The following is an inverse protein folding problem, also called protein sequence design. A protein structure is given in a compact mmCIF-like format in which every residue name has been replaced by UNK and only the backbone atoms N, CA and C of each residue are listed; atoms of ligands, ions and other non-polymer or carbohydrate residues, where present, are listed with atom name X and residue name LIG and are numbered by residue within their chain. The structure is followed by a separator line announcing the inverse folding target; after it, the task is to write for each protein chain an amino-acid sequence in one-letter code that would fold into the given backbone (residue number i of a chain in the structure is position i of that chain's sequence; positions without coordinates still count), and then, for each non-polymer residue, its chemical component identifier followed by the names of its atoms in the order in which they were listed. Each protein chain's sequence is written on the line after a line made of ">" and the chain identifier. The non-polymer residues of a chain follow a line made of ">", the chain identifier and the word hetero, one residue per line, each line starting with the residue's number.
data_IF_684759630898
#
_entry.id   IF_684759630898
#
_cell.length_a   1.000
_cell.length_b   1.000
_cell.length_c   1.000
_cell.angle_alpha   90.00
_cell.angle_beta   90.00
_cell.angle_gamma   90.00
#
_symmetry.space_group_name_H-M   'P 1'
#
loop_
_entity.id
_entity.type
_entity.pdbx_description
1 polymer ?
#
# COMPACT_ATOMS: atom_id res chain seq x y z
N UNK A 1 24.87 -12.02 -30.05
CA UNK A 1 24.56 -10.65 -29.68
C UNK A 1 24.08 -11.01 -28.39
N UNK A 2 25.44 -11.42 -26.95
CA UNK A 2 24.48 -11.47 -26.38
C UNK A 2 25.17 -10.38 -24.96
N UNK A 3 24.31 -9.82 -24.09
CA UNK A 3 24.80 -8.58 -22.94
C UNK A 3 23.40 -7.60 -22.85
N UNK A 4 22.89 -7.92 -22.56
CA UNK A 4 21.62 -6.71 -21.93
C UNK A 4 20.91 -7.22 -20.65
N UNK A 5 21.53 -8.58 -20.35
CA UNK A 5 20.02 -8.89 -19.31
C UNK A 5 20.58 -9.01 -17.76
N UNK A 6 21.72 -8.13 -17.54
CA UNK A 6 22.30 -8.20 -16.01
C UNK A 6 22.21 -6.79 -15.41
N UNK A 7 21.73 -5.64 -16.47
CA UNK A 7 21.86 -4.33 -15.77
C UNK A 7 20.41 -3.96 -14.63
N UNK A 8 19.08 -5.00 -14.94
CA UNK A 8 18.09 -4.81 -14.05
C UNK A 8 18.28 -5.16 -12.62
N UNK A 9 19.04 -6.62 -12.41
CA UNK A 9 19.50 -6.84 -11.07
C UNK A 9 19.97 -5.96 -9.86
N UNK A 10 21.48 -5.75 -10.83
CA UNK A 10 22.10 -4.66 -10.35
C UNK A 10 21.48 -3.37 -10.11
N UNK A 11 20.93 -2.85 -10.75
CA UNK A 11 20.20 -1.97 -10.33
C UNK A 11 19.61 -1.84 -9.24
N UNK A 12 18.77 -3.07 -8.98
CA UNK A 12 17.79 -3.41 -8.22
C UNK A 12 18.35 -3.51 -6.67
N UNK A 13 19.83 -4.05 -7.08
CA UNK A 13 20.77 -4.62 -5.58
C UNK A 13 21.43 -3.04 -5.28
N UNK A 14 21.86 -2.07 -5.96
CA UNK A 14 22.68 -1.21 -6.00
C UNK A 14 21.45 0.04 -4.70
N UNK A 15 20.07 -0.18 -5.30
CA UNK A 15 19.08 0.66 -4.49
C UNK A 15 19.00 0.03 -3.02
N UNK A 16 18.92 -1.29 -3.54
CA UNK A 16 19.29 -1.82 -2.00
C UNK A 16 19.97 -1.38 -1.06
N UNK A 17 20.72 -1.59 -1.59
CA UNK A 17 22.59 -1.26 -0.70
C UNK A 17 22.56 0.31 -0.53
N UNK A 18 22.34 0.97 -1.56
CA UNK A 18 22.14 2.68 -1.40
C UNK A 18 20.91 2.80 -0.22
N UNK A 19 20.00 2.31 0.30
CA UNK A 19 18.77 2.18 1.18
C UNK A 19 19.53 2.00 2.60
N UNK A 20 20.22 0.61 2.38
CA UNK A 20 20.85 0.50 3.54
C UNK A 20 21.91 1.36 4.19
N UNK A 21 22.77 1.86 2.98
CA UNK A 21 24.04 2.79 3.48
C UNK A 21 23.46 4.22 4.20
N UNK A 22 22.45 4.40 3.31
CA UNK A 22 21.54 5.75 4.39
C UNK A 22 21.06 5.79 6.08
N UNK A 23 21.11 4.29 5.81
CA UNK A 23 20.53 4.24 7.56
C UNK A 23 21.32 3.98 8.77
N UNK A 24 22.88 4.00 7.99
CA UNK A 24 23.89 4.10 9.31
C UNK A 24 24.17 5.82 10.20
N UNK A 25 23.77 6.87 9.84
CA UNK A 25 23.57 7.81 10.47
C UNK A 25 22.53 8.77 11.56
N UNK A 26 22.27 7.73 12.51
CA UNK A 26 22.35 7.68 14.16
C UNK A 26 21.44 7.24 14.60
N UNK A 27 22.46 6.83 15.82
CA UNK A 27 22.41 6.25 17.26
C UNK A 27 20.90 6.77 17.87
N UNK A 28 19.45 6.37 17.63
CA UNK A 28 19.05 6.29 18.40
C UNK A 28 18.25 5.54 18.88
N UNK A 29 18.36 4.60 20.76
CA UNK A 29 17.76 3.30 20.77
C UNK A 29 16.33 3.53 21.41
N UNK A 30 15.27 3.18 19.74
CA UNK A 30 14.19 2.27 20.33
C UNK A 30 14.02 1.42 21.85
N UNK A 31 13.90 1.43 23.08
CA UNK A 31 13.63 0.78 24.15
C UNK A 31 12.18 0.64 24.15
N UNK A 32 11.85 -0.61 23.93
CA UNK A 32 9.91 -0.83 23.81
C UNK A 32 9.81 -0.16 25.86
N UNK A 33 9.12 0.51 25.56
CA UNK A 33 8.56 0.72 26.88
C UNK A 33 8.93 2.38 28.00
N UNK A 34 8.41 3.16 27.22
CA UNK A 34 8.20 4.87 27.76
C UNK A 34 7.94 5.20 26.27
N UNK A 35 7.29 5.99 26.29
CA UNK A 35 6.69 7.53 25.12
C UNK A 35 7.91 8.19 25.18
N UNK A 36 9.34 7.61 24.58
CA UNK A 36 10.15 8.38 24.63
C UNK A 36 10.22 9.53 23.51
N UNK A 37 10.16 10.69 24.26
CA UNK A 37 10.16 11.90 23.22
C UNK A 37 11.22 12.27 22.32
N UNK A 38 11.49 12.25 20.77
CA UNK A 38 11.93 12.06 19.86
C UNK A 38 11.56 11.49 18.49
N UNK A 39 12.24 11.02 18.18
CA UNK A 39 12.55 10.54 17.02
C UNK A 39 12.21 9.25 16.66
N UNK A 40 11.61 8.35 16.29
CA UNK A 40 11.33 6.73 16.12
C UNK A 40 11.24 6.48 14.78
N UNK A 41 11.37 5.16 13.77
CA UNK A 41 10.59 5.32 12.71
C UNK A 41 11.14 3.46 12.16
N UNK A 42 10.45 3.49 11.41
CA UNK A 42 10.61 1.94 10.80
C UNK A 42 10.32 2.12 9.03
N UNK A 43 11.67 1.37 8.24
CA UNK A 43 11.70 0.94 6.95
C UNK A 43 11.70 -0.69 6.28
N UNK A 44 10.17 -0.30 5.90
CA UNK A 44 10.06 -2.51 5.49
C UNK A 44 10.57 -2.08 4.02
N UNK A 45 11.14 -3.47 3.45
CA UNK A 45 11.56 -3.30 2.18
C UNK A 45 10.89 -5.06 1.73
N UNK A 46 9.92 -5.01 0.79
CA UNK A 46 9.40 -5.99 0.41
C UNK A 46 9.74 -6.69 -1.25
N UNK A 47 10.73 -7.61 -1.09
CA UNK A 47 11.07 -8.46 -1.99
C UNK A 47 10.30 -9.84 -2.94
N UNK A 48 9.43 -10.01 -4.32
CA UNK A 48 9.19 -10.99 -4.16
C UNK A 48 9.31 -11.89 -5.47
N UNK A 49 10.14 -12.79 -6.17
CA UNK A 49 10.49 -13.22 -7.34
C UNK A 49 10.07 -14.27 -7.27
N UNK A 50 9.11 -14.68 -8.32
CA UNK A 50 8.50 -15.91 -9.20
C UNK A 50 9.61 -15.56 -10.60
N UNK A 51 9.57 -17.32 -10.65
CA UNK A 51 10.57 -17.89 -11.68
C UNK A 51 9.26 -19.46 -12.80
N UNK A 52 9.46 -19.04 -13.50
CA UNK A 52 8.54 -20.56 -14.53
C UNK A 52 8.11 -20.46 -15.90
N UNK A 53 6.92 -20.95 -15.85
CA UNK A 53 5.91 -20.59 -17.03
C UNK A 53 5.68 -18.87 -16.99
N UNK A 54 5.48 -18.53 -15.63
CA UNK A 54 5.52 -16.71 -16.01
C UNK A 54 6.32 -16.08 -14.46
N UNK A 55 7.16 -15.56 -14.89
CA UNK A 55 7.91 -14.94 -13.93
C UNK A 55 7.13 -13.77 -13.73
N UNK A 56 7.44 -13.36 -12.29
CA UNK A 56 6.94 -12.11 -11.66
C UNK A 56 7.79 -11.60 -10.51
N UNK A 57 7.48 -10.25 -10.57
CA UNK A 57 8.77 -9.54 -10.20
C UNK A 57 7.96 -8.41 -9.04
N UNK A 58 7.75 -8.28 -7.80
CA UNK A 58 7.36 -7.02 -7.03
C UNK A 58 8.60 -6.77 -6.11
N UNK A 59 8.98 -5.63 -6.25
CA UNK A 59 9.31 -4.57 -5.30
C UNK A 59 8.29 -3.74 -4.26
N UNK A 60 8.59 -3.94 -3.20
CA UNK A 60 8.23 -2.56 -2.05
C UNK A 60 8.71 -2.04 -1.12
N UNK A 61 8.47 -0.92 -1.13
CA UNK A 61 8.90 -0.29 0.15
C UNK A 61 8.33 0.49 0.78
N UNK A 62 8.06 0.67 1.93
CA UNK A 62 7.06 1.70 3.36
C UNK A 62 8.70 2.13 4.16
N UNK A 63 8.36 3.42 4.59
CA UNK A 63 8.91 4.23 5.78
C UNK A 63 7.26 4.59 6.40
N UNK A 64 7.45 5.00 7.58
CA UNK A 64 7.26 5.46 8.72
C UNK A 64 8.56 5.93 9.44
N UNK A 65 7.69 7.25 9.57
CA UNK A 65 8.53 8.50 10.97
C UNK A 65 7.86 8.64 11.39
N UNK A 66 7.97 8.65 13.09
CA UNK A 66 7.10 9.38 14.53
C UNK A 66 7.80 10.26 15.19
N UNK A 67 7.06 11.28 15.08
CA UNK A 67 7.96 12.25 16.37
C UNK A 67 7.26 12.34 17.30
N UNK A 68 7.30 12.01 18.63
CA UNK A 68 6.72 12.43 19.91
C UNK A 68 6.91 13.47 20.52
N UNK A 69 6.45 14.40 21.12
CA UNK A 69 6.78 15.31 21.90
C UNK A 69 5.74 14.98 23.30
N UNK A 70 5.51 15.78 24.40
CA UNK A 70 5.11 15.54 25.65
C UNK A 70 3.60 15.50 25.48
N UNK A 71 2.95 16.09 24.57
CA UNK A 71 1.35 16.19 24.43
C UNK A 71 0.81 16.16 22.94
N UNK A 72 1.85 15.71 22.35
CA UNK A 72 1.53 15.23 20.48
C UNK A 72 2.66 14.55 19.90
N UNK A 73 2.22 14.01 18.71
CA UNK A 73 2.82 13.39 17.72
C UNK A 73 2.55 13.63 16.41
N UNK A 74 3.69 13.39 15.58
CA UNK A 74 3.27 13.39 13.96
C UNK A 74 4.27 12.50 13.22
N UNK A 75 3.30 11.87 12.45
CA UNK A 75 3.43 10.77 11.91
C UNK A 75 3.57 10.86 10.56
N UNK A 76 4.75 10.39 9.75
CA UNK A 76 4.80 10.66 8.16
C UNK A 76 4.85 9.04 7.89
N UNK A 77 4.36 8.79 7.14
CA UNK A 77 4.47 7.63 5.98
C UNK A 77 4.22 7.56 4.54
N UNK A 78 5.50 6.88 3.72
CA UNK A 78 5.41 6.85 2.34
C UNK A 78 5.60 5.59 2.10
N UNK A 79 5.02 5.59 1.26
CA UNK A 79 4.41 3.38 0.50
C UNK A 79 5.03 4.22 -1.33
N UNK A 80 5.55 2.82 -1.32
CA UNK A 80 5.52 2.61 -2.58
C UNK A 80 5.91 0.64 -2.69
N UNK A 81 5.44 0.44 -4.12
CA UNK A 81 4.85 -0.82 -4.80
C UNK A 81 4.80 -1.55 -5.83
N UNK A 82 5.60 -2.20 -6.55
CA UNK A 82 5.87 -1.88 -8.00
C UNK A 82 5.46 -3.34 -8.40
N UNK A 83 4.55 -4.07 -9.25
CA UNK A 83 5.10 -5.48 -9.85
C UNK A 83 5.11 -5.62 -11.37
N UNK A 84 5.85 -6.49 -11.83
CA UNK A 84 5.90 -6.48 -13.06
C UNK A 84 5.88 -8.40 -12.90
N UNK A 85 5.14 -8.10 -14.24
CA UNK A 85 4.86 -10.01 -15.19
C UNK A 85 5.33 -9.99 -16.18
N UNK A 86 5.94 -11.23 -16.36
CA UNK A 86 6.45 -11.60 -17.86
C UNK A 86 5.39 -12.98 -17.86
N UNK A 87 4.99 -12.73 -19.11
CA UNK A 87 3.77 -14.05 -19.48
C UNK A 87 4.73 -14.83 -20.45
N UNK A 88 4.76 -15.49 -20.64
CA UNK A 88 5.78 -16.87 -22.14
C UNK A 88 4.26 -17.34 -22.57
N UNK A 89 4.18 -16.97 -23.89
CA UNK A 89 3.85 -17.85 -25.22
C UNK A 89 4.77 -18.55 -25.68
N UNK A 90 4.18 -19.78 -26.26
CA UNK A 90 4.50 -20.44 -26.83
C UNK A 90 3.49 -21.06 -28.03
N UNK A 91 4.11 -20.94 -29.16
CA UNK A 91 3.82 -21.46 -30.71
C UNK A 91 4.44 -22.54 -31.10
N UNK A 92 3.85 -23.59 -31.56
CA UNK A 92 3.94 -24.35 -32.48
C UNK A 92 4.36 -24.20 -34.04
N UNK A 93 5.52 -23.89 -34.88
CA UNK A 93 5.36 -23.60 -36.33
C UNK A 93 5.79 -24.79 -37.03
N UNK A 94 4.97 -25.57 -37.69
CA UNK A 94 5.95 -26.74 -38.65
C UNK A 94 4.88 -27.14 -39.52
N UNK A 95 5.32 -28.19 -40.55
CA UNK A 95 4.38 -29.05 -41.58
C UNK A 95 3.23 -29.78 -40.93
N UNK A 96 3.97 -30.55 -39.73
CA UNK A 96 3.39 -31.71 -39.70
C UNK A 96 3.86 -32.02 -38.03
N UNK A 97 2.81 -32.62 -36.90
CA UNK A 97 3.03 -33.18 -35.56
C UNK A 97 4.45 -33.85 -35.41
N UNK A 98 5.45 -33.77 -36.04
CA UNK A 98 6.55 -34.66 -36.58
C UNK A 98 7.71 -33.97 -36.33
N UNK A 99 7.35 -32.50 -37.79
CA UNK A 99 7.93 -31.66 -38.12
C UNK A 99 7.78 -30.34 -37.70
N UNK A 100 7.55 -29.88 -36.59
CA UNK A 100 7.51 -28.63 -36.05
C UNK A 100 8.79 -27.86 -34.99
N UNK A 101 8.96 -26.79 -35.17
CA UNK A 101 9.58 -25.57 -34.67
C UNK A 101 8.69 -24.70 -32.65
N UNK A 102 9.24 -24.80 -31.97
CA UNK A 102 8.74 -24.25 -30.80
C UNK A 102 9.01 -22.60 -30.67
N UNK A 103 8.30 -21.81 -30.93
CA UNK A 103 8.81 -20.20 -30.95
C UNK A 103 8.30 -20.04 -29.73
N UNK A 104 9.38 -19.46 -28.53
CA UNK A 104 8.68 -18.65 -27.42
C UNK A 104 8.87 -17.18 -27.22
N UNK A 105 7.40 -16.62 -27.49
CA UNK A 105 7.22 -15.27 -27.38
C UNK A 105 6.95 -15.16 -25.39
N UNK A 106 7.63 -13.98 -25.27
CA UNK A 106 7.22 -13.53 -24.00
C UNK A 106 7.01 -11.80 -23.88
N UNK A 107 5.96 -11.75 -23.32
CA UNK A 107 5.83 -10.34 -22.52
C UNK A 107 5.60 -10.20 -21.27
N UNK A 108 5.96 -8.56 -21.09
CA UNK A 108 6.29 -8.28 -20.18
C UNK A 108 5.46 -6.88 -19.60
N UNK A 109 4.79 -6.83 -18.78
CA UNK A 109 4.03 -5.75 -18.43
C UNK A 109 4.08 -5.82 -16.62
N UNK A 110 4.35 -4.33 -16.74
CA UNK A 110 3.64 -3.59 -14.87
C UNK A 110 2.37 -4.07 -14.41
N UNK A 111 2.05 -4.90 -14.01
CA UNK A 111 1.08 -5.33 -13.44
C UNK A 111 0.06 -5.06 -12.31
N UNK A 112 0.98 -4.32 -11.54
CA UNK A 112 1.26 -3.33 -9.87
C UNK A 112 1.37 -2.49 -9.86
N UNK A 113 1.35 -0.72 -9.52
CA UNK A 113 2.14 -0.15 -9.03
C UNK A 113 1.20 1.06 -8.53
N UNK A 114 1.53 1.04 -7.22
CA UNK A 114 0.45 2.07 -6.54
C UNK A 114 1.83 2.93 -5.49
N UNK A 115 1.80 4.10 -4.95
CA UNK A 115 2.38 5.05 -4.62
C UNK A 115 1.95 5.80 -3.55
N UNK A 116 1.87 6.01 -2.45
CA UNK A 116 1.61 6.62 -1.51
C UNK A 116 2.39 7.29 -0.27
N UNK A 117 1.61 8.57 0.33
CA UNK A 117 2.13 9.02 1.50
C UNK A 117 1.03 9.88 1.97
N UNK A 118 1.40 9.67 3.45
CA UNK A 118 0.30 10.65 4.49
C UNK A 118 1.30 11.32 5.55
N UNK A 119 1.08 12.25 6.15
CA UNK A 119 1.25 12.58 7.19
C UNK A 119 -0.41 13.14 8.25
N UNK A 120 0.08 12.91 9.26
CA UNK A 120 -0.69 12.96 10.25
C UNK A 120 -0.16 13.47 11.85
N UNK A 121 -0.92 14.52 12.29
CA UNK A 121 -0.85 15.26 13.81
C UNK A 121 -1.68 14.54 14.54
N UNK A 122 -1.28 14.82 15.56
CA UNK A 122 -2.21 14.60 16.85
C UNK A 122 -1.44 15.51 18.26
N UNK A 123 -2.56 15.79 18.66
CA UNK A 123 -2.67 16.20 20.26
C UNK A 123 -3.73 15.96 21.21
N UNK A 124 -2.72 15.75 22.27
CA UNK A 124 -3.82 15.15 23.53
C UNK A 124 -4.61 16.62 23.72
N UNK A 125 -5.97 16.26 24.14
CA UNK A 125 -6.71 17.30 25.04
C UNK A 125 -6.57 17.22 26.52
N UNK A 126 -6.67 15.84 26.51
CA UNK A 126 -6.93 14.85 28.20
C UNK A 126 -5.89 13.53 28.46
N UNK A 127 -5.92 12.84 29.10
CA UNK A 127 -5.67 11.56 29.08
C UNK A 127 -5.95 10.61 28.43
N UNK A 128 -7.40 10.95 27.72
CA UNK A 128 -8.07 9.95 26.75
C UNK A 128 -8.34 10.36 25.16
N UNK A 129 -8.69 11.93 25.15
CA UNK A 129 -8.88 12.66 24.22
C UNK A 129 -8.08 13.38 23.37
N UNK A 130 -8.18 13.12 22.17
CA UNK A 130 -6.94 13.77 21.17
C UNK A 130 -7.55 14.49 20.07
N UNK A 131 -7.37 15.44 19.36
CA UNK A 131 -7.71 16.01 18.26
C UNK A 131 -6.58 15.86 17.36
N UNK A 132 -6.90 15.45 15.92
CA UNK A 132 -5.88 15.12 15.08
C UNK A 132 -6.12 15.71 13.58
N UNK A 133 -5.14 16.24 13.05
CA UNK A 133 -5.38 16.89 11.33
C UNK A 133 -4.53 15.59 10.29
N UNK A 134 -4.73 15.45 9.78
CA UNK A 134 -4.12 14.26 8.35
C UNK A 134 -4.18 14.93 7.29
N UNK A 135 -3.23 14.56 6.01
CA UNK A 135 -3.48 14.84 4.74
C UNK A 135 -2.72 13.70 3.73
N UNK A 136 -2.58 13.38 2.70
CA UNK A 136 -1.73 12.57 1.92
C UNK A 136 -2.51 12.53 0.67
N UNK A 137 -1.79 11.88 0.03
CA UNK A 137 -1.72 11.34 -1.92
C UNK A 137 -1.26 10.39 -1.97
N UNK A 138 -2.42 9.62 -2.90
CA UNK A 138 -2.10 8.24 -3.41
C UNK A 138 -2.22 8.34 -5.25
N UNK A 139 -1.35 7.71 -5.46
CA UNK A 139 -1.90 6.85 -6.82
C UNK A 139 -1.63 5.58 -6.50
N UNK A 140 -2.47 4.91 -7.25
CA UNK A 140 -2.76 3.45 -7.10
C UNK A 140 -3.81 3.02 -8.73
N UNK A 141 -2.82 2.84 -10.11
CA UNK A 141 -3.46 2.15 -11.35
C UNK A 141 -4.26 1.37 -11.54
N UNK A 142 -3.89 0.25 -10.07
CA UNK A 142 -4.61 -0.89 -10.45
C UNK A 142 -6.09 -0.77 -9.69
N UNK A 143 -6.09 0.07 -8.42
CA UNK A 143 -7.53 0.41 -8.26
C UNK A 143 -8.70 1.58 -9.17
N UNK A 144 -7.76 1.51 -10.41
CA UNK A 144 -8.46 2.91 -11.07
C UNK A 144 -8.29 4.38 -10.57
N UNK A 145 -6.89 4.75 -9.75
CA UNK A 145 -7.00 5.97 -8.89
C UNK A 145 -5.81 6.40 -10.04
N UNK A 146 -5.81 7.45 -10.46
CA UNK A 146 -4.50 8.24 -11.10
C UNK A 146 -3.87 9.23 -9.92
N UNK A 147 -4.87 9.72 -9.32
CA UNK A 147 -3.74 10.91 -8.06
C UNK A 147 -5.36 10.82 -7.12
N UNK A 148 -4.99 10.65 -5.74
CA UNK A 148 -6.34 11.02 -4.49
C UNK A 148 -5.25 12.11 -3.65
N UNK A 149 -6.12 12.90 -3.85
CA UNK A 149 -5.42 13.83 -2.44
C UNK A 149 -6.72 13.60 -1.06
N UNK A 150 -6.10 13.44 0.45
CA UNK A 150 -7.17 13.93 1.15
C UNK A 150 -6.42 14.53 1.98
N UNK A 151 -7.71 15.59 2.44
CA UNK A 151 -7.30 15.77 4.48
C UNK A 151 -8.09 16.20 4.67
N UNK A 152 -8.00 16.06 6.06
CA UNK A 152 -9.26 15.86 7.05
C UNK A 152 -8.65 16.24 8.43
N UNK A 153 -9.52 16.11 9.42
CA UNK A 153 -9.54 16.29 10.68
C UNK A 153 -10.65 15.93 11.71
N UNK A 154 -10.03 15.68 12.81
CA UNK A 154 -11.27 15.13 13.96
C UNK A 154 -11.08 15.08 15.41
N UNK A 155 -11.49 14.47 16.11
CA UNK A 155 -11.14 13.78 17.70
C UNK A 155 -10.82 11.98 17.59
N UNK A 156 -10.18 11.28 18.80
CA UNK A 156 -9.82 10.36 18.61
C UNK A 156 -9.70 10.24 20.11
N UNK A 157 -10.31 8.93 20.83
CA UNK A 157 -10.31 8.28 21.81
C UNK A 157 -9.15 7.43 21.98
N UNK A 158 -8.38 7.27 23.54
CA UNK A 158 -7.10 6.44 23.71
C UNK A 158 -8.16 5.67 24.43
N UNK A 159 -8.48 4.22 24.13
CA UNK A 159 -9.36 3.57 25.55
C UNK A 159 -8.50 2.54 26.50
N UNK A 160 -7.19 1.83 25.59
CA UNK A 160 -6.44 1.56 26.02
C UNK A 160 -4.77 2.02 25.82
N UNK A 161 -4.14 2.11 26.97
CA UNK A 161 -2.83 3.18 26.94
C UNK A 161 -2.05 2.04 28.09
N UNK A 162 -1.55 0.90 27.55
CA UNK A 162 -0.59 -0.06 28.81
C UNK A 162 0.61 -0.13 27.61
N UNK A 163 1.42 -0.41 28.79
CA UNK A 163 2.79 -0.71 28.29
C UNK A 163 2.88 -1.99 26.97
N UNK A 164 2.14 -2.98 26.66
CA UNK A 164 1.82 -3.92 25.64
C UNK A 164 0.70 -3.99 24.98
N UNK A 165 -0.14 -2.70 25.28
CA UNK A 165 -1.51 -2.95 24.50
C UNK A 165 -1.72 -1.52 23.97
N UNK A 166 -1.76 -1.09 23.34
CA UNK A 166 -2.91 0.58 22.93
C UNK A 166 -4.15 -0.16 21.79
N UNK A 167 -5.22 0.75 22.10
CA UNK A 167 -5.95 0.87 21.05
C UNK A 167 -6.55 2.37 21.30
N UNK A 168 -6.95 2.79 20.14
CA UNK A 168 -6.96 4.24 19.68
C UNK A 168 -8.47 3.99 18.71
N UNK A 169 -9.12 5.03 18.99
CA UNK A 169 -10.27 5.08 17.60
C UNK A 169 -10.38 6.61 17.36
N UNK A 170 -10.89 6.92 15.96
CA UNK A 170 -10.78 7.96 15.48
C UNK A 170 -12.35 8.58 15.11
N UNK A 171 -12.90 9.72 14.96
CA UNK A 171 -13.85 10.26 13.80
C UNK A 171 -13.66 11.47 13.64
N UNK A 172 -13.85 11.79 12.34
CA UNK A 172 -13.47 13.17 11.70
C UNK A 172 -13.82 13.12 10.24
N UNK A 173 -14.23 14.93 9.91
CA UNK A 173 -14.06 14.82 8.40
C UNK A 173 -13.34 14.94 7.57
N UNK A 174 -13.31 14.17 6.39
CA UNK A 174 -12.43 14.25 5.20
C UNK A 174 -12.97 14.77 3.81
N UNK A 175 -11.75 15.64 3.56
CA UNK A 175 -12.21 16.30 1.86
C UNK A 175 -11.18 15.77 0.88
N UNK A 176 -11.76 14.52 0.32
CA UNK A 176 -11.34 13.83 -1.16
C UNK A 176 -11.20 14.50 -2.28
N UNK A 177 -9.67 14.75 -3.23
CA UNK A 177 -10.05 14.89 -4.32
C UNK A 177 -9.07 13.97 -5.61
N UNK A 178 -9.88 13.35 -6.39
CA UNK A 178 -9.79 12.28 -7.09
C UNK A 178 -9.73 12.59 -8.43
N UNK A 179 -8.54 11.90 -9.27
CA UNK A 179 -8.64 11.55 -10.54
C UNK A 179 -8.47 10.79 -10.62
N UNK A 180 -9.55 9.73 -11.85
CA UNK A 180 -9.40 8.55 -12.13
C UNK A 180 -8.77 7.84 -13.78
N UNK A 181 -7.97 6.79 -13.74
CA UNK A 181 -7.40 7.01 -15.08
C UNK A 181 -7.85 6.86 -15.90
N UNK A 182 -9.33 6.58 -15.84
CA UNK A 182 -10.50 6.26 -17.11
C UNK A 182 -11.40 7.59 -16.17
N UNK A 183 -11.93 8.04 -16.86
CA UNK A 183 -12.06 9.98 -17.09
C UNK A 183 -13.59 9.58 -17.34
N UNK A 184 -14.56 9.66 -16.53
CA UNK A 184 -16.23 9.64 -17.19
C UNK A 184 -16.91 11.26 -16.69
N UNK A 185 -17.26 11.52 -18.06
CA UNK A 185 -18.33 12.91 -18.39
C UNK A 185 -19.49 12.37 -17.23
N UNK A 186 -19.71 13.93 -16.21
CA UNK A 186 -20.26 13.84 -15.51
C UNK A 186 -20.38 13.05 -14.18
N UNK A 187 -19.39 12.48 -13.92
CA UNK A 187 -18.71 11.96 -12.85
C UNK A 187 -17.94 12.97 -11.88
N UNK A 188 -18.06 13.47 -10.38
CA UNK A 188 -17.76 14.05 -9.54
C UNK A 188 -16.96 13.69 -8.36
N UNK A 189 -15.26 13.37 -8.70
CA UNK A 189 -14.84 12.32 -7.66
C UNK A 189 -14.07 13.45 -7.07
N UNK A 190 -14.61 14.76 -6.51
CA UNK A 190 -14.58 15.65 -5.42
C UNK A 190 -15.61 15.70 -3.98
N UNK A 191 -15.22 14.89 -2.77
CA UNK A 191 -16.16 14.61 -1.49
C UNK A 191 -15.80 15.27 -0.71
N UNK A 192 -16.66 15.31 0.21
CA UNK A 192 -16.65 15.52 1.58
C UNK A 192 -17.58 13.97 2.59
N UNK A 193 -16.32 13.81 3.30
CA UNK A 193 -16.48 11.99 3.69
C UNK A 193 -16.26 12.06 5.41
N UNK A 194 -17.29 11.24 6.10
CA UNK A 194 -16.99 10.63 7.50
C UNK A 194 -16.25 9.54 7.71
N UNK A 195 -14.93 9.81 8.08
CA UNK A 195 -13.96 9.16 8.44
C UNK A 195 -14.01 8.46 9.75
N UNK A 196 -13.98 7.49 10.27
CA UNK A 196 -14.17 6.27 11.65
C UNK A 196 -12.75 5.61 11.18
N UNK A 197 -11.83 5.79 12.17
CA UNK A 197 -10.71 4.45 12.54
C UNK A 197 -10.16 3.66 13.80
N UNK A 198 -9.79 2.98 13.94
CA UNK A 198 -8.77 2.17 14.87
C UNK A 198 -7.86 1.71 14.81
N UNK A 199 -6.80 1.99 16.07
CA UNK A 199 -5.45 1.73 15.72
C UNK A 199 -5.88 0.74 16.82
N UNK A 200 -5.02 -0.29 16.66
CA UNK A 200 -4.79 -1.22 17.85
C UNK A 200 -3.23 -2.20 17.53
N UNK A 201 -2.62 -1.98 18.79
CA UNK A 201 -1.19 -2.97 19.22
C UNK A 201 -1.41 -3.71 19.80
N UNK A 202 -0.98 -4.97 20.03
CA UNK A 202 -0.73 -5.91 21.42
C UNK A 202 0.94 -6.23 21.32
N UNK A 203 2.11 -6.24 22.13
CA UNK A 203 3.25 -6.92 22.11
C UNK A 203 2.53 -8.40 22.67
N UNK A 204 2.23 -9.66 22.43
CA UNK A 204 2.32 -10.68 22.02
C UNK A 204 3.33 -11.22 23.16
N UNK A 205 4.56 -11.18 22.72
CA UNK A 205 6.24 -11.54 23.45
C UNK A 205 6.65 -10.44 23.71
N UNK A 206 8.24 -10.47 23.71
CA UNK A 206 9.52 -8.94 24.33
C UNK A 206 9.61 -8.94 22.47
N UNK A 207 9.54 -10.13 21.83
CA UNK A 207 10.14 -9.88 20.42
C UNK A 207 8.62 -10.11 19.17
N UNK A 208 7.67 -10.29 19.68
CA UNK A 208 6.53 -10.49 18.84
C UNK A 208 5.32 -9.23 18.92
N UNK A 209 5.26 -8.86 17.91
CA UNK A 209 3.83 -7.62 17.98
C UNK A 209 2.87 -8.08 16.89
N UNK A 210 1.49 -7.47 17.62
CA UNK A 210 0.23 -7.39 16.80
C UNK A 210 0.01 -6.10 16.64
N UNK A 211 -0.61 -5.84 15.29
CA UNK A 211 -1.31 -4.81 14.71
C UNK A 211 -2.28 -4.98 14.29
N UNK A 212 -3.33 -4.21 14.21
CA UNK A 212 -4.66 -3.98 13.03
C UNK A 212 -5.27 -2.67 13.53
N UNK A 213 -5.82 -2.45 12.16
CA UNK A 213 -5.67 -1.10 11.57
C UNK A 213 -6.94 -0.59 10.80
N UNK A 214 -7.94 -0.28 11.35
CA UNK A 214 -9.22 -0.18 10.09
C UNK A 214 -9.35 1.68 9.52
N UNK A 215 -9.51 1.81 9.08
CA UNK A 215 -10.13 3.07 8.20
C UNK A 215 -11.89 3.10 7.46
N UNK A 216 -11.96 3.56 7.56
CA UNK A 216 -13.48 3.71 7.03
C UNK A 216 -14.20 5.51 6.37
N UNK A 217 -13.99 5.17 4.96
CA UNK A 217 -14.50 6.72 4.85
C UNK A 217 -15.79 6.51 3.60
N UNK A 218 -17.03 7.32 4.19
CA UNK A 218 -17.83 7.32 3.90
C UNK A 218 -18.03 8.30 3.20
N UNK A 219 -18.95 8.24 1.50
CA UNK A 219 -19.05 9.78 1.05
C UNK A 219 -20.23 10.38 1.64
N UNK A 220 -20.36 11.90 2.26
CA UNK A 220 -21.34 12.57 2.48
C UNK A 220 -22.31 12.98 1.39
N UNK A 221 -21.72 12.95 0.40
CA UNK A 221 -22.42 13.44 -1.01
C UNK A 221 -23.21 12.20 -1.74
N UNK A 222 -22.60 11.15 -1.38
CA UNK A 222 -22.76 9.78 -2.18
C UNK A 222 -22.77 8.79 -0.75
N UNK A 223 -23.86 8.51 -0.77
CA UNK A 223 -23.63 7.21 1.02
C UNK A 223 -23.77 6.13 0.48
N UNK A 224 -23.68 5.46 -1.13
CA UNK A 224 -23.45 4.44 -1.71
C UNK A 224 -21.82 4.21 -1.63
N UNK A 225 -21.14 5.65 -1.48
CA UNK A 225 -19.50 4.81 -1.85
C UNK A 225 -18.65 5.38 -0.29
N UNK A 226 -19.00 3.94 0.20
CA UNK A 226 -18.04 3.19 1.12
C UNK A 226 -16.97 3.07 0.82
N UNK A 227 -15.46 3.37 1.42
CA UNK A 227 -14.47 3.01 1.37
C UNK A 227 -13.99 2.00 2.78
N UNK A 228 -13.39 1.17 2.32
CA UNK A 228 -12.86 0.46 3.87
C UNK A 228 -11.06 -0.11 3.35
N UNK A 229 -10.73 0.30 4.31
CA UNK A 229 -8.95 -0.56 4.69
C UNK A 229 -8.85 -1.39 5.78
N UNK A 230 -8.55 -2.57 5.80
CA UNK A 230 -8.42 -2.95 7.10
C UNK A 230 -6.68 -3.73 7.29
N UNK A 231 -5.78 -3.11 7.75
CA UNK A 231 -4.48 -4.03 7.83
C UNK A 231 -4.45 -4.76 9.18
N UNK A 232 -4.23 -6.15 9.05
CA UNK A 232 -3.54 -6.84 10.31
C UNK A 232 -2.28 -7.17 9.92
N UNK A 233 -1.39 -6.97 10.80
CA UNK A 233 0.31 -7.34 10.56
C UNK A 233 0.55 -8.32 11.98
N UNK A 234 1.83 -9.18 11.74
CA UNK A 234 2.49 -9.87 12.89
C UNK A 234 3.64 -9.59 12.28
N UNK A 235 4.77 -8.58 13.78
CA UNK A 235 6.05 -8.39 13.08
C UNK A 235 7.00 -9.58 14.32
N UNK A 236 7.84 -9.99 14.26
CA UNK A 236 8.66 -10.96 14.50
C UNK A 236 10.17 -9.98 14.74
N UNK A 237 10.18 -9.70 16.33
CA UNK A 237 11.99 -8.94 15.96
C UNK A 237 12.84 -10.29 15.78
N UNK A 238 13.95 -10.07 14.87
CA UNK A 238 15.39 -11.32 14.61
C UNK A 238 16.12 -10.58 15.71
N UNK A 239 16.09 -9.57 16.10
CA UNK A 239 17.28 -8.51 16.62
C UNK A 239 16.47 -7.65 16.96
N UNK A 240 17.65 -6.63 17.98
CA UNK A 240 16.98 -5.31 18.31
C UNK A 240 16.32 -3.89 17.36
N UNK A 241 16.97 -4.33 16.12
CA UNK A 241 16.90 -3.50 14.58
C UNK A 241 16.04 -4.02 13.48
N UNK A 242 16.27 -5.69 13.68
CA UNK A 242 15.26 -6.02 12.53
C UNK A 242 14.58 -6.96 12.97
N UNK A 243 13.09 -7.00 12.18
CA UNK A 243 11.88 -7.85 12.18
C UNK A 243 11.71 -8.75 10.70
N UNK A 244 10.91 -9.63 10.86
CA UNK A 244 10.47 -9.90 10.06
C UNK A 244 8.64 -9.78 10.11
N UNK A 245 7.97 -9.54 9.51
CA UNK A 245 6.44 -8.59 8.98
C UNK A 245 6.18 -9.61 8.33
N UNK A 246 4.84 -9.93 8.71
CA UNK A 246 3.81 -10.32 7.82
C UNK A 246 2.51 -9.93 8.20
N UNK A 247 1.69 -8.95 6.85
CA UNK A 247 0.46 -8.59 7.28
C UNK A 247 -0.12 -8.53 6.15
N UNK A 248 -1.53 -8.45 6.15
CA UNK A 248 -2.71 -8.82 5.24
C UNK A 248 -3.80 -7.68 5.03
N UNK A 249 -4.14 -6.94 4.10
CA UNK A 249 -4.78 -5.89 4.01
C UNK A 249 -5.46 -5.77 3.35
N UNK A 250 -6.95 -6.07 3.21
CA UNK A 250 -8.21 -5.60 3.39
C UNK A 250 -8.62 -4.71 2.36
N UNK A 251 -8.84 -4.01 0.93
CA UNK A 251 -9.20 -2.75 0.48
C UNK A 251 -10.89 -3.10 0.00
N UNK A 252 -11.91 -2.45 0.72
CA UNK A 252 -13.17 -2.67 -0.03
C UNK A 252 -13.74 -1.03 -0.36
N UNK A 253 -14.10 -1.13 -1.81
CA UNK A 253 -14.47 -0.03 -2.95
C UNK A 253 -15.74 -0.25 -2.98
N UNK A 254 -16.93 0.23 -2.32
CA UNK A 254 -18.53 -0.47 -2.70
C UNK A 254 -18.82 0.37 -4.07
N UNK A 255 -18.05 1.55 -4.48
CA UNK A 255 -18.34 2.31 -6.19
C UNK A 255 -16.92 2.24 -6.76
N UNK A 256 -16.13 1.28 -7.18
CA UNK A 256 -14.75 1.25 -7.59
C UNK A 256 -14.38 1.75 -8.90
N UNK A 257 -13.77 2.11 -9.21
CA UNK A 257 -13.73 2.62 -10.66
C UNK A 257 -13.80 2.43 -11.76
N UNK A 258 -14.23 2.66 -12.93
CA UNK A 258 -14.04 2.29 -14.03
C UNK A 258 -12.92 2.11 -14.79
N UNK A 259 -13.01 0.48 -15.45
CA UNK A 259 -12.02 0.13 -16.97
C UNK A 259 -12.80 0.44 -18.30
N UNK A 260 -11.67 0.88 -18.68
CA UNK A 260 -12.33 1.06 -20.22
C UNK A 260 -12.25 -0.02 -21.02
N UNK A 261 -12.88 -0.56 -21.54
CA UNK A 261 -12.62 -1.94 -22.03
C UNK A 261 -12.97 -1.48 -23.78
N UNK A 262 -12.52 -1.90 -25.00
CA UNK A 262 -13.04 -1.73 -26.57
C UNK A 262 -14.20 -3.19 -26.88
N UNK A 263 -14.90 -2.97 -27.26
CA UNK A 263 -16.07 -3.67 -27.96
C UNK A 263 -15.52 -4.40 -28.62
N UNK A 264 -15.71 -5.45 -28.52
CA UNK A 264 -15.64 -6.88 -29.84
C UNK A 264 -16.82 -7.06 -30.44
N UNK A 265 -17.01 -6.76 -31.37
CA UNK A 265 -18.39 -7.32 -32.28
C UNK A 265 -18.19 -9.19 -31.87
N UNK A 266 -19.89 -9.49 -32.19
CA UNK A 266 -20.45 -10.86 -32.55
C UNK A 266 -19.13 -11.68 -33.50
N UNK A 267 -18.61 -11.14 -34.19
CA UNK A 267 -17.99 -11.43 -35.33
C UNK A 267 -16.29 -11.42 -35.15
N UNK A 268 -16.24 -11.09 -33.59
CA UNK A 268 -14.77 -11.05 -33.80
C UNK A 268 -13.73 -9.89 -34.17
N UNK A 269 -14.59 -8.81 -34.23
CA UNK A 269 -13.81 -7.50 -34.83
C UNK A 269 -14.14 -6.93 -34.07
N UNK A 270 -12.90 -5.36 -33.66
CA UNK A 270 -13.38 -4.47 -32.92
C UNK A 270 -14.44 -3.27 -33.67
N UNK A 271 -15.33 -3.17 -32.80
CA UNK A 271 -16.37 -2.39 -32.97
C UNK A 271 -15.61 -0.82 -32.96
N UNK A 272 -14.57 -0.51 -32.41
CA UNK A 272 -14.15 1.00 -32.64
C UNK A 272 -14.87 1.51 -31.25
N UNK A 273 -15.90 0.98 -30.53
CA UNK A 273 -16.16 1.29 -29.58
C UNK A 273 -15.88 0.91 -28.10
N UNK A 274 -15.84 1.82 -26.99
CA UNK A 274 -15.62 1.61 -25.62
C UNK A 274 -16.62 1.68 -24.69
N UNK A 275 -16.76 0.12 -23.79
CA UNK A 275 -17.65 0.20 -22.89
C UNK A 275 -17.02 0.32 -21.89
N UNK A 276 -17.99 0.35 -20.55
CA UNK A 276 -16.84 0.84 -19.24
C UNK A 276 -17.85 -0.13 -18.28
N UNK A 277 -16.59 -0.97 -17.82
CA UNK A 277 -16.93 -1.78 -16.35
C UNK A 277 -16.39 -1.74 -15.31
N UNK A 278 -16.69 -1.59 -14.57
CA UNK A 278 -16.77 -1.69 -12.95
C UNK A 278 -15.68 -2.71 -12.52
N UNK A 279 -14.25 -1.89 -11.89
CA UNK A 279 -13.21 -2.85 -11.46
C UNK A 279 -13.39 -3.70 -10.22
N UNK A 280 -13.17 -4.46 -9.34
CA UNK A 280 -13.63 -5.52 -8.41
C UNK A 280 -13.96 -4.43 -7.33
N UNK A 281 -14.44 -5.18 -6.11
CA UNK A 281 -14.75 -4.06 -5.07
C UNK A 281 -14.00 -4.34 -4.06
N UNK A 282 -13.65 -5.46 -4.23
CA UNK A 282 -12.43 -6.29 -3.06
C UNK A 282 -11.15 -6.12 -3.68
N UNK A 283 -10.00 -5.57 -2.65
CA UNK A 283 -8.86 -6.16 -2.85
C UNK A 283 -8.03 -7.25 -2.10
N UNK A 284 -7.15 -7.83 -2.03
CA UNK A 284 -6.19 -8.37 -0.56
C UNK A 284 -5.07 -8.12 -1.10
N UNK A 285 -4.39 -7.87 0.07
CA UNK A 285 -2.55 -7.80 -0.29
C UNK A 285 -1.77 -8.59 0.92
N UNK A 286 -1.46 -9.84 0.47
CA UNK A 286 -0.55 -10.74 1.71
C UNK A 286 0.76 -10.14 1.43
N UNK A 287 1.45 -9.39 2.48
CA UNK A 287 2.61 -9.51 2.29
C UNK A 287 3.40 -9.76 3.40
N UNK A 288 4.90 -9.75 2.59
CA UNK A 288 6.38 -10.87 3.87
C UNK A 288 7.12 -9.44 3.39
N UNK A 289 7.56 -8.66 4.84
CA UNK A 289 8.56 -7.69 4.79
C UNK A 289 9.52 -7.76 5.56
N UNK A 290 10.88 -7.31 5.26
CA UNK A 290 11.91 -7.55 6.14
C UNK A 290 11.77 -6.06 7.00
N UNK A 291 12.08 -5.82 8.10
CA UNK A 291 11.39 -4.28 8.71
C UNK A 291 12.58 -4.09 9.34
N UNK A 292 13.25 -3.15 9.46
CA UNK A 292 14.64 -1.72 10.04
C UNK A 292 14.22 -0.93 11.02
N UNK A 293 14.11 -1.21 12.25
CA UNK A 293 13.97 -0.43 13.25
C UNK A 293 15.07 0.65 13.52
N UNK A 294 14.85 2.12 13.95
CA UNK A 294 15.52 3.00 14.00
C UNK A 294 15.10 4.44 14.70
#
# INVERSE_FOLDING_TARGET
>A
MELKEHNGLTTVLAIVVMVFSALTTTTVFAQAGDSQMGWSGEAELTLVLTAGNTETSTLGFRNEIVRTWDSSELLIDVGAVRTESTTFTRKAIGTSSESFQIIKESTRAVTAEKFDGRGRYERNLDLHMFWYGAMGWERNTFAGIQNRYFGGGGVGNTWIDRERSVFKTTYGLSYTLQDDVVRVAGVVNTFVGFQASYDYRQDITDSTTYTSALVTDENLVELADLRVDLVNAIAVGMTNRLALKVSWQVLYDRQPSLLGLPLIGTDGVLTGATVFSELETFDNLLTFALVANF
#
